data_IF_078276060318
#
_entry.id   IF_078276060318
#
_cell.length_a   1.000
_cell.length_b   1.000
_cell.length_c   1.000
_cell.angle_alpha   90.00
_cell.angle_beta   90.00
_cell.angle_gamma   90.00
#
_symmetry.space_group_name_H-M   'P 1'
#
loop_
_entity.id
_entity.type
_entity.pdbx_description
1 polymer ?
#
# COMPACT_ATOMS: atom_id res chain seq x y z
N UNK A 1 9.21 -9.67 -2.63
CA UNK A 1 8.85 -8.65 -2.60
C UNK A 1 8.17 -8.31 -3.23
N UNK A 2 7.11 -7.22 -3.66
CA UNK A 2 5.68 -7.07 -4.15
C UNK A 2 6.22 -6.50 -5.26
N UNK A 3 5.31 -6.68 -6.74
CA UNK A 3 6.36 -6.39 -8.32
C UNK A 3 5.40 -5.25 -8.46
N UNK A 4 3.79 -5.15 -8.16
CA UNK A 4 3.23 -4.17 -8.36
C UNK A 4 2.34 -4.06 -7.09
N UNK A 5 1.71 -3.06 -6.83
CA UNK A 5 0.59 -3.22 -5.91
C UNK A 5 0.41 -1.46 -5.89
N UNK A 6 -0.24 -1.45 -4.47
CA UNK A 6 -1.02 0.04 -3.79
C UNK A 6 -0.70 0.13 -1.96
N UNK A 7 -0.31 1.24 -1.61
CA UNK A 7 -0.32 1.25 -0.28
C UNK A 7 -1.31 2.81 -0.01
N UNK A 8 -1.69 2.63 0.78
CA UNK A 8 -3.18 3.82 1.24
C UNK A 8 -2.52 4.03 2.52
N UNK A 9 -2.01 5.54 3.40
CA UNK A 9 -2.00 5.61 4.43
C UNK A 9 -2.98 6.57 4.91
N UNK A 10 -4.03 6.07 5.91
CA UNK A 10 -4.87 6.87 6.12
C UNK A 10 -4.66 7.18 7.83
N UNK A 11 -4.98 8.78 8.08
CA UNK A 11 -4.39 9.42 9.10
C UNK A 11 -6.03 8.33 10.41
N UNK A 12 -5.12 7.53 11.55
CA UNK A 12 -5.86 7.61 12.45
C UNK A 12 -7.08 8.54 13.50
N UNK A 13 -7.89 8.84 12.76
CA UNK A 13 -8.92 9.37 13.08
C UNK A 13 -9.54 9.28 14.66
N UNK A 14 -9.31 7.78 15.03
CA UNK A 14 -9.39 7.43 16.11
C UNK A 14 -8.63 7.50 17.25
N UNK A 15 -7.29 7.95 16.91
CA UNK A 15 -6.14 8.51 17.66
C UNK A 15 -6.08 9.97 17.93
N UNK A 16 -6.95 10.45 17.15
CA UNK A 16 -6.96 12.48 16.91
C UNK A 16 -6.07 12.32 16.04
N UNK A 17 -5.36 11.64 15.50
CA UNK A 17 -4.80 11.78 13.68
C UNK A 17 -5.55 12.22 12.58
N UNK A 18 -5.87 13.21 12.10
CA UNK A 18 -6.91 13.72 10.65
C UNK A 18 -6.24 14.38 9.75
N UNK A 19 -6.37 13.97 8.55
CA UNK A 19 -6.14 14.81 7.15
C UNK A 19 -6.34 13.56 6.40
N UNK A 20 -6.04 14.37 5.03
CA UNK A 20 -6.35 13.71 3.67
C UNK A 20 -5.47 11.72 3.52
N UNK A 21 -6.03 11.13 3.66
CA UNK A 21 -5.28 9.88 3.17
C UNK A 21 -4.27 10.05 1.62
N UNK A 22 -2.93 9.73 2.33
CA UNK A 22 -1.43 9.50 1.29
C UNK A 22 -2.03 8.29 0.58
N UNK A 23 -1.78 8.26 -1.10
CA UNK A 23 -2.16 6.70 -2.04
C UNK A 23 -0.86 7.06 -2.41
N UNK A 24 0.05 5.69 -2.87
CA UNK A 24 1.32 5.78 -3.18
C UNK A 24 1.30 4.21 -3.31
N UNK A 25 1.87 3.95 -5.34
CA UNK A 25 1.73 2.82 -5.83
C UNK A 25 3.10 1.95 -5.68
N UNK A 26 3.22 0.89 -5.31
CA UNK A 26 4.60 0.30 -5.29
C UNK A 26 5.15 -0.40 -6.37
N UNK A 27 5.87 0.08 -7.05
CA UNK A 27 7.26 -0.87 -7.46
C UNK A 27 8.13 -1.54 -7.13
N UNK A 28 8.19 -3.15 -7.94
CA UNK A 28 9.54 -3.49 -7.33
C UNK A 28 9.89 -3.60 -5.73
N UNK A 29 8.79 -3.91 -5.21
CA UNK A 29 9.11 -3.72 -3.11
C UNK A 29 9.45 -1.80 -2.94
N UNK A 30 9.03 -1.34 -3.67
CA UNK A 30 9.39 0.18 -2.82
C UNK A 30 8.60 1.35 -3.24
N UNK A 31 8.35 1.88 -2.74
CA UNK A 31 7.17 3.00 -3.02
C UNK A 31 7.92 4.03 -2.23
N UNK A 32 7.18 5.46 -2.79
CA UNK A 32 7.26 6.94 -2.24
C UNK A 32 5.97 7.80 -2.56
N UNK A 33 5.83 7.67 -1.36
CA UNK A 33 4.52 9.46 -1.32
C UNK A 33 4.90 10.62 -1.69
N UNK A 34 4.25 11.36 -2.35
CA UNK A 34 4.99 12.63 -2.85
C UNK A 34 5.17 13.41 -1.53
N UNK A 35 6.31 13.92 -1.39
CA UNK A 35 6.73 15.24 -0.73
C UNK A 35 5.57 16.03 -0.83
N UNK A 36 5.14 16.67 0.18
CA UNK A 36 3.77 17.35 0.79
C UNK A 36 2.27 17.36 0.37
N UNK A 37 1.95 16.22 0.15
CA UNK A 37 0.91 15.45 -0.42
C UNK A 37 0.46 14.36 0.88
N UNK A 38 -0.23 14.81 2.14
CA UNK A 38 -0.76 14.56 3.36
C UNK A 38 -0.04 13.84 4.40
N UNK A 39 1.13 13.35 4.71
CA UNK A 39 1.78 12.87 5.64
C UNK A 39 2.06 13.61 6.40
N UNK A 40 1.44 14.23 7.54
CA UNK A 40 1.66 15.10 8.77
C UNK A 40 2.35 14.39 10.19
N UNK A 41 2.29 13.10 9.50
CA UNK A 41 3.04 12.28 11.11
C UNK A 41 1.97 12.25 12.60
N UNK A 42 1.94 11.12 12.99
CA UNK A 42 1.28 10.40 13.94
C UNK A 42 1.09 8.85 13.24
N UNK A 43 -0.43 8.23 13.83
CA UNK A 43 -1.03 7.39 13.76
C UNK A 43 -1.87 7.41 12.58
N UNK A 44 -1.14 6.68 11.87
CA UNK A 44 -1.72 5.62 10.47
C UNK A 44 -2.31 4.48 9.99
N UNK A 45 -3.12 4.37 10.03
CA UNK A 45 -3.71 2.92 9.31
C UNK A 45 -3.39 2.91 7.90
N UNK A 46 -2.55 1.93 7.62
CA UNK A 46 -1.83 1.18 6.05
C UNK A 46 -2.57 0.02 5.42
N UNK A 47 -3.28 0.48 4.73
CA UNK A 47 -3.60 -0.71 3.68
C UNK A 47 -2.31 -0.92 2.73
N UNK A 48 -2.17 -1.95 2.02
CA UNK A 48 -1.60 -2.58 1.51
C UNK A 48 -2.29 -3.26 0.78
N UNK A 49 -1.84 -3.23 -0.84
CA UNK A 49 -2.67 -4.10 -1.72
C UNK A 49 -1.48 -4.64 -2.32
N UNK A 50 -1.47 -5.67 -3.28
CA UNK A 50 0.11 -6.51 -3.78
C UNK A 50 -0.79 -7.17 -5.05
N UNK A 51 0.20 -7.36 -6.23
CA UNK A 51 -0.45 -7.70 -7.58
C UNK A 51 0.91 -8.42 -7.87
N UNK A 52 1.02 -9.02 -9.07
CA UNK A 52 2.22 -10.40 -9.56
C UNK A 52 2.80 -8.89 -10.55
N UNK A 53 1.99 -8.47 -10.88
CA UNK A 53 2.48 -7.30 -12.28
C UNK A 53 2.76 -7.76 -13.75
N UNK A 54 2.26 -9.07 -13.85
CA UNK A 54 2.11 -9.63 -14.99
C UNK A 54 1.05 -9.07 -16.01
N UNK A 55 0.66 -8.19 -16.52
CA UNK A 55 -0.51 -8.40 -17.54
C UNK A 55 -1.32 -9.44 -18.06
N UNK A 56 -2.49 -9.72 -17.55
CA UNK A 56 -3.47 -10.55 -17.31
C UNK A 56 -4.39 -10.25 -18.70
N UNK A 57 -4.92 -11.16 -19.72
CA UNK A 57 -6.43 -10.89 -20.26
C UNK A 57 -7.28 -11.74 -19.72
N UNK A 58 -8.07 -11.32 -18.98
CA UNK A 58 -8.99 -12.47 -18.55
C UNK A 58 -10.03 -12.90 -19.74
N UNK A 59 -10.36 -14.31 -19.46
CA UNK A 59 -11.56 -15.00 -20.86
C UNK A 59 -12.74 -14.09 -21.14
N UNK A 60 -12.88 -13.13 -20.47
CA UNK A 60 -14.26 -12.26 -20.69
C UNK A 60 -13.32 -10.94 -21.21
N UNK A 61 -12.38 -10.82 -22.09
CA UNK A 61 -11.82 -9.74 -22.86
C UNK A 61 -11.28 -8.17 -21.96
N UNK A 62 -11.17 -8.77 -20.56
CA UNK A 62 -11.00 -7.70 -19.39
C UNK A 62 -9.29 -7.75 -19.60
N UNK A 63 -8.52 -6.51 -19.63
CA UNK A 63 -7.12 -6.32 -18.69
C UNK A 63 -6.56 -5.84 -17.70
N UNK A 64 -6.07 -6.51 -17.18
CA UNK A 64 -5.16 -6.72 -15.47
C UNK A 64 -3.73 -6.01 -16.15
N UNK A 65 -3.83 -4.94 -16.19
CA UNK A 65 -2.35 -4.38 -16.59
C UNK A 65 -1.24 -4.65 -15.01
N UNK A 66 -2.19 -4.60 -13.75
CA UNK A 66 -1.46 -4.88 -12.40
C UNK A 66 -1.41 -6.72 -12.02
N UNK A 67 -1.85 -7.29 -13.22
CA UNK A 67 -2.26 -8.50 -13.31
C UNK A 67 -2.85 -9.53 -12.37
N UNK A 68 -2.17 -10.74 -11.56
CA UNK A 68 -3.16 -11.31 -11.04
C UNK A 68 -2.65 -10.96 -9.47
N UNK A 69 -4.03 -10.40 -8.42
CA UNK A 69 -3.35 -10.09 -6.92
C UNK A 69 -2.70 -11.04 -6.11
N UNK A 70 -1.72 -10.80 -5.85
CA UNK A 70 -1.13 -11.62 -4.82
C UNK A 70 -2.07 -11.35 -3.30
N UNK A 71 -1.99 -10.50 -2.87
CA UNK A 71 -2.92 -10.21 -1.19
C UNK A 71 -4.22 -9.26 -1.77
N UNK A 72 -5.16 -9.26 -1.26
CA UNK A 72 -5.95 -8.26 -0.95
C UNK A 72 -5.44 -6.64 -0.16
N UNK A 73 -6.07 -7.16 0.69
CA UNK A 73 -5.84 -5.78 1.64
C UNK A 73 -5.12 -5.59 3.10
N UNK A 74 -4.12 -6.09 3.20
CA UNK A 74 -2.83 -6.33 4.25
C UNK A 74 -3.06 -4.42 5.28
N UNK A 75 -4.25 -4.48 6.39
CA UNK A 75 -4.23 -3.47 7.33
C UNK A 75 -3.18 -3.58 7.89
N UNK A 76 -2.31 -2.46 8.45
CA UNK A 76 -1.85 -2.36 9.73
C UNK A 76 -1.25 -1.02 10.29
N UNK A 77 -0.98 -1.28 11.31
CA UNK A 77 -1.36 0.54 12.11
C UNK A 77 0.25 0.60 12.57
N UNK A 78 0.83 2.12 12.34
CA UNK A 78 2.07 2.43 12.47
C UNK A 78 2.37 4.49 12.94
N UNK A 79 2.93 4.43 13.81
CA UNK A 79 3.12 5.56 14.11
C UNK A 79 4.41 6.44 13.08
N UNK A 80 4.35 7.65 12.26
CA UNK A 80 4.67 7.87 11.72
C UNK A 80 5.56 9.05 12.44
N UNK A 81 6.59 9.57 12.44
CA UNK A 81 7.43 10.84 12.51
C UNK A 81 6.95 11.47 11.68
N UNK A 82 7.23 13.48 12.21
CA UNK A 82 6.63 14.37 11.76
C UNK A 82 7.74 14.82 10.67
N UNK A 83 8.76 13.71 9.94
CA UNK A 83 9.92 13.99 9.14
C UNK A 83 9.95 12.91 8.18
N UNK A 84 10.74 13.69 7.71
CA UNK A 84 11.23 12.23 6.19
C UNK A 84 11.70 11.19 7.01
N UNK A 85 10.94 9.89 6.59
CA UNK A 85 11.39 8.54 7.03
C UNK A 85 11.59 7.82 6.45
N UNK A 86 11.95 6.81 6.36
CA UNK A 86 11.57 5.12 5.40
C UNK A 86 10.74 3.98 6.48
N UNK A 87 10.08 3.52 6.21
CA UNK A 87 9.08 2.41 6.91
C UNK A 87 8.98 1.41 6.32
N UNK A 88 9.38 0.92 6.79
CA UNK A 88 9.23 -0.70 5.74
C UNK A 88 8.10 -1.59 6.46
N UNK A 89 7.72 -2.50 5.67
CA UNK A 89 6.36 -3.18 6.08
C UNK A 89 6.32 -4.85 5.24
N UNK A 90 6.58 -5.39 6.37
CA UNK A 90 6.25 -6.84 6.05
C UNK A 90 4.80 -7.77 5.71
N UNK A 91 4.37 -7.58 4.34
CA UNK A 91 3.26 -8.16 3.69
C UNK A 91 3.02 -9.27 3.76
N UNK A 92 1.82 -10.42 3.94
CA UNK A 92 1.78 -11.59 3.48
C UNK A 92 2.01 -12.03 2.19
N UNK A 93 3.12 -12.83 2.01
CA UNK A 93 3.38 -13.49 0.38
C UNK A 93 1.53 -13.95 0.03
N UNK A 94 2.09 -14.27 -1.50
CA UNK A 94 1.04 -15.08 -1.62
C UNK A 94 0.74 -15.99 -1.45
N UNK A 95 1.89 -17.33 -0.92
CA UNK A 95 2.17 -18.68 -0.35
C UNK A 95 1.61 -18.75 0.77
N UNK A 96 0.87 -17.34 1.53
CA UNK A 96 0.14 -17.88 2.73
C UNK A 96 -1.32 -18.04 2.73
N UNK A 97 -1.34 -18.67 1.93
CA UNK A 97 -2.81 -19.75 1.79
C UNK A 97 -2.44 -20.97 2.32
N UNK A 98 -2.99 -20.95 3.52
CA UNK A 98 -2.97 -22.33 4.07
C UNK A 98 -4.04 -22.65 4.40
#
# INVERSE_FOLDING_TARGET
PVPVGEIILEPDSTKGNSGPASVAMIKQGQYATETGKGIIGGPYIVRISGNDGVSVTLPDGMQLPEGNQLFGSYETKVDLPKQKTTQDFEVPSADAKK
#
